data_IF_727772855103
#
_entry.id   IF_727772855103
#
_cell.length_a   1.000
_cell.length_b   1.000
_cell.length_c   1.000
_cell.angle_alpha   90.00
_cell.angle_beta   90.00
_cell.angle_gamma   90.00
#
_symmetry.space_group_name_H-M   'P 1'
#
loop_
_entity.id
_entity.type
_entity.pdbx_description
1 polymer ?
#
# COMPACT_ATOMS: atom_id res chain seq x y z
N UNK A 1 2.49 -24.80 -7.40
CA UNK A 1 1.54 -23.23 -8.63
C UNK A 1 3.22 -22.98 -8.92
N UNK A 2 3.34 -22.42 -10.12
CA UNK A 2 4.45 -21.50 -10.43
C UNK A 2 4.65 -19.71 -9.87
N UNK A 3 5.46 -19.31 -10.42
CA UNK A 3 5.43 -17.94 -10.26
C UNK A 3 4.08 -17.20 -10.78
N UNK A 4 4.19 -16.88 -11.82
CA UNK A 4 4.03 -16.90 -12.98
C UNK A 4 2.56 -17.02 -12.49
N UNK A 5 2.28 -18.09 -12.34
CA UNK A 5 0.34 -18.28 -11.77
C UNK A 5 -0.14 -17.86 -10.24
N UNK A 6 0.88 -17.81 -9.73
CA UNK A 6 0.75 -16.70 -8.45
C UNK A 6 0.66 -15.28 -8.62
N UNK A 7 1.46 -14.80 -9.41
CA UNK A 7 1.12 -13.61 -9.32
C UNK A 7 0.28 -13.00 -10.33
N UNK A 8 -0.15 -14.20 -11.03
CA UNK A 8 -1.69 -13.59 -11.95
C UNK A 8 -2.50 -13.72 -10.87
N UNK A 9 -2.70 -14.89 -10.37
CA UNK A 9 -4.14 -15.24 -9.57
C UNK A 9 -4.11 -13.75 -8.78
N UNK A 10 -3.30 -14.01 -7.79
CA UNK A 10 -3.40 -13.29 -6.41
C UNK A 10 -3.06 -11.36 -6.56
N UNK A 11 -1.67 -11.58 -7.25
CA UNK A 11 -1.19 -10.13 -7.12
C UNK A 11 -1.07 -9.33 -8.38
N UNK A 12 -2.30 -9.99 -9.44
CA UNK A 12 -2.58 -8.67 -11.05
C UNK A 12 -2.65 -7.43 -10.28
N UNK A 13 -3.53 -7.13 -9.05
CA UNK A 13 -3.00 -5.39 -9.16
C UNK A 13 -2.17 -5.23 -8.71
N UNK A 14 -1.74 -5.70 -7.61
CA UNK A 14 -0.70 -5.12 -6.97
C UNK A 14 0.67 -5.29 -7.51
N UNK A 15 1.17 -6.03 -8.27
CA UNK A 15 2.05 -6.23 -9.24
C UNK A 15 1.82 -4.95 -10.17
N UNK A 16 0.92 -4.20 -10.84
CA UNK A 16 0.64 -3.71 -11.38
C UNK A 16 0.89 -1.93 -11.08
N UNK A 17 0.45 -2.10 -9.50
CA UNK A 17 0.43 -0.69 -9.15
C UNK A 17 1.85 -0.48 -8.71
N UNK A 18 2.72 -1.31 -7.80
CA UNK A 18 3.66 -1.36 -6.97
C UNK A 18 4.95 -1.56 -8.76
N UNK A 19 4.35 -2.14 -9.78
CA UNK A 19 5.69 -1.64 -11.21
C UNK A 19 5.59 -0.07 -11.20
N UNK A 20 4.37 0.90 -11.58
CA UNK A 20 3.78 2.05 -11.70
C UNK A 20 4.62 2.64 -10.55
N UNK A 21 4.64 2.47 -9.12
CA UNK A 21 5.36 3.05 -8.18
C UNK A 21 7.20 3.00 -8.15
N UNK A 22 7.52 2.14 -8.96
CA UNK A 22 8.95 1.45 -8.55
C UNK A 22 9.11 0.75 -7.58
N UNK A 23 7.89 0.25 -6.81
CA UNK A 23 8.43 -1.01 -5.45
C UNK A 23 8.81 -2.65 -6.03
N UNK A 24 8.28 -2.85 -7.19
CA UNK A 24 8.47 -3.97 -7.82
C UNK A 24 9.90 -4.64 -7.74
N UNK A 25 10.40 -5.68 -7.29
CA UNK A 25 11.34 -5.92 -7.51
C UNK A 25 12.36 -6.03 -8.57
N UNK A 26 11.33 -6.68 -9.67
CA UNK A 26 12.17 -6.82 -10.64
C UNK A 26 11.76 -5.82 -12.23
N UNK A 27 12.68 -4.64 -11.72
CA UNK A 27 12.31 -3.55 -12.93
C UNK A 27 13.73 -2.80 -12.73
N UNK A 28 13.60 -2.81 -14.30
CA UNK A 28 14.94 -1.59 -14.80
C UNK A 28 15.30 -0.50 -13.77
N UNK A 29 16.44 -0.74 -13.17
CA UNK A 29 16.85 0.20 -12.24
C UNK A 29 16.67 2.08 -12.85
N UNK A 30 17.18 2.09 -14.08
CA UNK A 30 16.90 3.32 -14.87
C UNK A 30 15.36 3.64 -14.72
N UNK A 31 14.33 3.07 -14.60
CA UNK A 31 13.13 3.12 -14.32
C UNK A 31 12.63 3.37 -12.90
N UNK A 32 13.47 2.70 -12.57
CA UNK A 32 13.50 3.14 -11.02
C UNK A 32 13.09 4.16 -10.65
N UNK A 33 14.70 4.51 -10.47
CA UNK A 33 15.37 5.92 -10.17
C UNK A 33 14.16 6.66 -11.00
N UNK A 34 13.87 6.86 -12.09
CA UNK A 34 12.88 7.75 -12.53
C UNK A 34 11.77 8.23 -11.97
N UNK A 35 11.05 6.97 -11.38
CA UNK A 35 9.52 6.81 -11.12
C UNK A 35 10.27 7.62 -9.75
N UNK A 36 10.94 7.39 -8.59
CA UNK A 36 11.33 7.31 -7.28
C UNK A 36 11.59 9.40 -7.47
N UNK A 37 12.49 9.73 -8.53
CA UNK A 37 12.71 10.94 -8.78
C UNK A 37 11.90 11.67 -8.99
N UNK A 38 10.27 11.21 -9.90
CA UNK A 38 8.76 11.66 -10.10
C UNK A 38 8.13 11.81 -8.26
N UNK A 39 8.35 10.51 -8.12
CA UNK A 39 7.26 10.58 -6.50
C UNK A 39 8.24 11.86 -5.43
N UNK A 40 9.55 12.08 -5.23
CA UNK A 40 10.22 12.78 -4.41
C UNK A 40 10.07 14.29 -4.86
N UNK A 41 9.71 14.34 -6.59
CA UNK A 41 9.81 16.26 -7.25
C UNK A 41 8.21 16.47 -6.78
N UNK A 42 7.38 15.52 -6.85
CA UNK A 42 6.22 15.71 -6.51
C UNK A 42 5.59 16.30 -5.08
N UNK A 43 6.65 15.80 -4.49
CA UNK A 43 6.58 15.44 -3.18
C UNK A 43 7.09 17.05 -2.37
N UNK A 44 7.85 17.24 -2.65
CA UNK A 44 8.81 18.31 -2.45
C UNK A 44 7.97 19.99 -2.70
N UNK A 45 7.57 19.47 -4.16
CA UNK A 45 7.25 20.54 -4.46
C UNK A 45 5.79 21.17 -3.78
N UNK A 46 4.86 19.97 -3.68
CA UNK A 46 3.43 19.83 -2.88
C UNK A 46 3.83 20.78 -1.22
N UNK A 47 5.00 19.72 -0.78
CA UNK A 47 5.22 20.91 0.70
C UNK A 47 5.64 22.19 0.59
N UNK A 48 6.46 22.70 -0.51
CA UNK A 48 6.87 24.14 -0.01
C UNK A 48 5.75 24.64 -0.53
N UNK A 49 4.50 24.31 -1.47
CA UNK A 49 3.57 24.97 -1.73
C UNK A 49 2.12 25.01 -0.81
N UNK A 50 2.11 23.96 0.49
CA UNK A 50 1.66 23.70 1.54
C UNK A 50 2.06 24.57 2.75
N UNK A 51 3.56 24.56 3.18
CA UNK A 51 4.21 25.11 3.81
C UNK A 51 3.92 27.06 3.90
N UNK A 52 4.16 27.46 2.42
CA UNK A 52 4.09 28.57 2.18
C UNK A 52 2.34 29.17 2.30
N UNK A 53 1.40 28.39 2.13
CA UNK A 53 0.58 29.07 2.44
C UNK A 53 -0.16 28.98 4.07
N UNK A 54 0.74 28.09 4.69
CA UNK A 54 0.50 28.15 6.47
C UNK A 54 1.41 29.88 6.74
N UNK A 55 2.28 30.00 5.68
CA UNK A 55 3.33 31.22 6.62
C UNK A 55 2.29 32.01 5.91
N UNK A 56 1.97 32.33 4.59
CA UNK A 56 1.28 33.76 4.36
C UNK A 56 0.08 34.20 4.94
N UNK A 57 -1.10 33.27 4.80
CA UNK A 57 -2.18 33.13 5.40
C UNK A 57 -1.99 33.22 7.75
N UNK A 58 -1.32 32.23 7.88
CA UNK A 58 -1.32 31.58 9.20
C UNK A 58 -2.57 32.12 10.53
N UNK A 59 -3.53 31.38 9.63
CA UNK A 59 -4.44 31.24 10.52
C UNK A 59 -4.75 29.82 10.56
N UNK A 60 -5.51 29.23 11.65
CA UNK A 60 -5.55 27.98 13.01
C UNK A 60 -6.14 27.51 12.08
N UNK A 61 -7.41 27.49 11.41
CA UNK A 61 -8.32 27.18 10.42
C UNK A 61 -7.31 26.73 9.51
N UNK A 62 -6.39 27.19 8.41
CA UNK A 62 -5.44 26.55 7.45
C UNK A 62 -4.43 25.76 7.93
N UNK A 63 -4.04 25.88 8.99
CA UNK A 63 -3.13 25.16 9.84
C UNK A 63 -3.74 23.90 10.14
N UNK A 64 -4.98 23.83 10.46
CA UNK A 64 -5.87 22.24 10.74
C UNK A 64 -6.33 21.63 9.32
N UNK A 65 -6.35 22.89 8.26
CA UNK A 65 -6.99 22.02 6.91
C UNK A 65 -5.53 21.45 6.10
N UNK A 66 -4.38 22.17 6.71
CA UNK A 66 -3.10 21.45 5.89
C UNK A 66 -2.63 20.35 6.66
N UNK A 67 -2.73 20.43 8.16
CA UNK A 67 -2.66 19.66 9.00
C UNK A 67 -2.03 18.23 8.50
N UNK A 68 -3.73 17.85 7.96
CA UNK A 68 -3.99 16.65 7.73
C UNK A 68 -2.76 16.07 6.03
N UNK A 69 -2.89 17.22 5.20
CA UNK A 69 -2.38 16.92 3.95
C UNK A 69 -0.70 16.72 3.86
N UNK A 70 0.05 17.33 5.12
CA UNK A 70 1.38 17.48 5.65
C UNK A 70 1.60 15.58 6.44
N UNK A 71 0.36 15.18 7.45
CA UNK A 71 0.35 14.18 7.66
C UNK A 71 0.58 12.87 6.73
N UNK A 72 -0.22 13.15 5.70
CA UNK A 72 -0.83 12.24 4.85
C UNK A 72 0.69 12.22 3.72
N UNK A 73 1.47 13.25 3.67
CA UNK A 73 2.92 13.52 2.77
C UNK A 73 3.99 12.87 3.88
N UNK A 74 3.52 12.95 4.95
CA UNK A 74 5.30 12.31 5.68
C UNK A 74 4.73 10.64 5.78
N UNK A 75 3.43 10.32 5.79
CA UNK A 75 2.88 8.78 5.32
C UNK A 75 3.53 8.41 4.12
N UNK A 76 3.54 8.99 3.43
CA UNK A 76 3.83 8.42 2.46
C UNK A 76 5.49 8.20 2.07
N UNK A 77 5.82 9.31 3.06
CA UNK A 77 7.73 8.85 2.71
C UNK A 77 8.00 7.95 3.22
N UNK A 78 7.33 7.72 4.71
CA UNK A 78 7.53 6.91 5.29
C UNK A 78 7.64 5.69 4.87
N UNK A 79 6.02 5.16 4.26
CA UNK A 79 5.87 3.83 3.38
C UNK A 79 6.29 3.63 1.97
N UNK A 80 6.46 4.61 1.28
CA UNK A 80 7.73 4.48 0.28
C UNK A 80 9.28 4.37 0.51
N UNK A 81 9.77 5.32 1.23
CA UNK A 81 11.53 4.43 1.94
C UNK A 81 11.46 3.37 2.31
N UNK A 82 10.50 3.10 3.36
CA UNK A 82 10.78 2.02 3.93
C UNK A 82 10.74 0.38 2.94
N UNK A 83 9.58 0.55 2.03
CA UNK A 83 10.07 -0.44 0.75
C UNK A 83 10.99 -0.26 -0.28
N UNK A 84 12.20 1.20 -0.57
CA UNK A 84 13.39 1.38 -1.00
C UNK A 84 14.28 0.51 -0.37
N UNK A 85 14.06 1.17 1.10
CA UNK A 85 15.23 0.29 1.82
C UNK A 85 15.20 -1.09 1.98
N UNK A 86 13.74 -1.40 1.72
CA UNK A 86 13.74 -2.88 2.58
C UNK A 86 13.09 -3.79 0.87
N UNK A 87 13.64 -3.34 -0.25
CA UNK A 87 13.73 -3.52 -1.44
C UNK A 87 13.98 -5.20 -1.33
N UNK A 88 15.22 -6.18 -0.75
CA UNK A 88 15.88 -7.09 -0.88
C UNK A 88 14.85 -7.68 -0.14
N UNK A 89 14.31 -7.45 1.17
CA UNK A 89 13.02 -8.64 1.73
C UNK A 89 11.86 -8.49 1.21
N UNK A 90 11.61 -6.90 0.53
CA UNK A 90 9.99 -7.54 -0.30
C UNK A 90 10.13 -8.64 -1.10
N UNK A 91 11.68 -8.47 -1.73
CA UNK A 91 12.10 -9.51 -3.16
C UNK A 91 11.74 -11.16 -2.16
N UNK A 92 12.70 -11.41 -1.09
CA UNK A 92 12.65 -12.62 -0.65
C UNK A 92 11.10 -13.10 0.29
N UNK A 93 10.40 -11.57 0.38
CA UNK A 93 9.38 -12.55 1.16
C UNK A 93 8.25 -12.82 -0.05
N UNK A 94 8.47 -11.88 -1.34
CA UNK A 94 7.54 -12.36 -2.61
C UNK A 94 7.97 -13.93 -3.31
N UNK A 95 9.61 -14.07 -3.18
CA UNK A 95 9.96 -15.58 -3.44
C UNK A 95 9.65 -16.54 -3.01
N UNK A 96 9.59 -16.38 -1.18
CA UNK A 96 9.57 -17.40 -0.16
C UNK A 96 8.15 -17.70 -0.54
N UNK A 97 6.84 -16.72 -0.92
CA UNK A 97 5.68 -16.97 -1.18
C UNK A 97 5.49 -17.70 -2.54
N UNK A 98 6.04 -17.26 -3.83
CA UNK A 98 5.74 -18.38 -4.53
C UNK A 98 6.47 -19.92 -4.53
N UNK A 99 7.40 -19.85 -3.41
CA UNK A 99 7.84 -21.41 -2.83
C UNK A 99 7.09 -21.75 -2.31
N UNK A 100 6.95 -21.35 -1.38
CA UNK A 100 5.43 -21.83 -0.37
C UNK A 100 4.13 -22.31 -1.34
N UNK A 101 3.69 -21.84 -2.30
CA UNK A 101 2.78 -22.30 -3.54
C UNK A 101 3.48 -23.85 -4.55
N UNK A 102 5.08 -23.20 -4.43
CA UNK A 102 5.43 -24.56 -5.34
C UNK A 102 5.59 -25.89 -4.53
N UNK A 103 5.45 -25.95 -3.42
CA UNK A 103 5.70 -27.11 -2.50
C UNK A 103 4.25 -27.89 -2.33
N UNK A 104 4.79 -29.35 -2.57
CA UNK A 104 3.49 -30.41 -2.75
C UNK A 104 3.23 -30.07 -1.79
N UNK A 105 1.50 -29.22 -1.44
CA UNK A 105 0.67 -30.35 -0.07
C UNK A 105 0.04 -30.95 -0.36
N UNK A 106 -1.19 -31.28 0.86
CA UNK A 106 -2.51 -31.59 0.62
C UNK A 106 -3.71 -30.85 0.48
N UNK A 107 -4.52 -31.61 -0.23
CA UNK A 107 -5.23 -31.24 -0.80
C UNK A 107 -6.15 -30.14 0.00
N UNK A 108 -6.12 -30.12 1.20
CA UNK A 108 -7.18 -29.54 2.14
C UNK A 108 -6.02 -28.37 2.47
N UNK A 109 -4.86 -28.83 2.73
CA UNK A 109 -3.97 -27.45 2.82
C UNK A 109 -3.77 -26.63 2.12
N UNK A 110 -3.81 -26.85 0.88
CA UNK A 110 -4.01 -26.16 -0.52
C UNK A 110 -5.03 -25.44 -0.73
N UNK A 111 -6.22 -25.63 -0.68
CA UNK A 111 -7.61 -25.70 0.22
C UNK A 111 -7.72 -24.40 0.88
N UNK A 112 -7.02 -24.32 1.72
CA UNK A 112 -7.21 -23.20 3.40
C UNK A 112 -6.16 -22.17 2.80
N UNK A 113 -5.18 -22.58 2.09
CA UNK A 113 -4.08 -21.54 1.55
C UNK A 113 -4.47 -20.52 0.59
N UNK A 114 -5.63 -21.39 -0.44
CA UNK A 114 -6.32 -20.59 -1.57
C UNK A 114 -7.03 -19.89 -0.89
N UNK A 115 -8.00 -20.32 0.38
CA UNK A 115 -8.93 -19.10 0.75
C UNK A 115 -9.12 -18.19 1.19
N UNK A 116 -7.69 -17.97 2.17
CA UNK A 116 -6.42 -16.93 2.48
C UNK A 116 -6.04 -16.06 1.42
N UNK A 117 -5.19 -16.13 0.47
CA UNK A 117 -5.15 -15.45 -0.68
C UNK A 117 -5.93 -14.88 -1.66
N UNK A 118 -6.86 -15.58 -2.11
CA UNK A 118 -8.09 -15.08 -2.46
C UNK A 118 -8.54 -13.77 -1.41
N UNK A 119 -8.91 -13.88 -0.58
CA UNK A 119 -9.41 -13.44 0.64
C UNK A 119 -8.76 -12.00 0.86
N UNK A 120 -6.97 -11.87 0.51
CA UNK A 120 -6.15 -11.10 0.28
C UNK A 120 -6.12 -10.25 -1.27
N UNK A 121 -6.76 -11.48 -2.14
CA UNK A 121 -6.83 -10.42 -3.65
C UNK A 121 -7.86 -9.65 -3.24
N UNK A 122 -8.73 -10.22 -2.85
CA UNK A 122 -10.29 -9.22 -2.97
C UNK A 122 -10.08 -8.13 -1.52
N UNK A 123 -9.41 -8.21 -0.67
CA UNK A 123 -9.29 -6.84 -0.01
C UNK A 123 -8.36 -5.93 -1.15
N UNK A 124 -7.24 -6.48 -1.47
CA UNK A 124 -6.51 -5.59 -2.76
C UNK A 124 -7.64 -4.95 -3.61
N UNK A 125 -8.16 -5.51 -4.22
CA UNK A 125 -9.22 -5.48 -5.25
C UNK A 125 -9.85 -4.24 -4.76
N UNK A 126 -10.82 -4.80 -3.40
CA UNK A 126 -11.65 -3.60 -2.62
C UNK A 126 -10.74 -2.12 -2.30
N UNK A 127 -10.00 -2.28 -1.91
CA UNK A 127 -8.86 -0.97 -1.57
C UNK A 127 -8.76 -0.63 -2.65
N UNK A 128 -8.25 -0.63 -3.73
CA UNK A 128 -8.12 -0.39 -4.81
C UNK A 128 -9.53 0.41 -5.44
N UNK A 129 -10.55 0.31 -5.59
CA UNK A 129 -11.63 0.45 -5.77
C UNK A 129 -12.22 1.89 -5.22
N UNK A 130 -11.85 1.71 -3.92
CA UNK A 130 -11.97 2.60 -3.34
C UNK A 130 -11.39 3.83 -2.63
N UNK A 131 -9.97 3.20 -2.95
CA UNK A 131 -9.08 4.51 -3.13
C UNK A 131 -9.44 5.29 -4.25
N UNK A 132 -9.54 4.63 -5.62
CA UNK A 132 -9.97 5.09 -7.21
C UNK A 132 -10.93 6.06 -6.77
N UNK A 133 -12.13 5.39 -5.90
CA UNK A 133 -13.28 6.24 -5.95
C UNK A 133 -13.38 7.62 -5.39
N UNK A 134 -12.22 8.02 -4.16
CA UNK A 134 -12.15 8.71 -3.12
C UNK A 134 -11.33 9.61 -3.83
N UNK A 135 -9.96 9.34 -5.09
CA UNK A 135 -9.30 10.19 -5.65
C UNK A 135 -9.94 10.88 -7.24
N UNK A 136 -10.65 10.15 -7.29
CA UNK A 136 -11.36 10.58 -8.71
C UNK A 136 -12.92 11.95 -7.74
N UNK A 137 -13.49 11.50 -6.42
CA UNK A 137 -14.71 12.68 -5.97
C UNK A 137 -13.94 13.61 -5.25
N UNK A 138 -12.36 13.53 -4.99
CA UNK A 138 -11.57 14.48 -4.80
C UNK A 138 -10.98 15.51 -6.02
N UNK A 139 -10.32 14.72 -6.49
CA UNK A 139 -9.81 15.32 -8.35
C UNK A 139 -11.36 16.09 -8.63
N UNK A 140 -12.81 15.56 -8.83
CA UNK A 140 -13.77 16.75 -9.31
C UNK A 140 -14.37 17.63 -8.47
N UNK A 141 -14.08 17.82 -7.11
CA UNK A 141 -14.49 18.64 -6.56
C UNK A 141 -14.43 20.11 -7.34
N UNK A 142 -12.72 20.72 -7.48
CA UNK A 142 -13.02 21.99 -7.83
C UNK A 142 -13.93 22.45 -8.96
N UNK A 143 -13.79 21.45 -10.36
CA UNK A 143 -14.71 21.17 -11.24
C UNK A 143 -16.31 21.55 -11.09
N UNK A 144 -16.81 20.71 -9.96
CA UNK A 144 -18.17 20.46 -9.53
C UNK A 144 -18.28 22.21 -9.24
N UNK A 145 -17.94 22.78 -8.77
CA UNK A 145 -17.74 24.03 -8.04
C UNK A 145 -18.19 24.72 -9.20
N UNK A 146 -17.16 25.13 -9.84
CA UNK A 146 -17.12 25.80 -11.37
C UNK A 146 -18.43 25.64 -12.14
N UNK A 147 -18.91 24.43 -12.17
CA UNK A 147 -19.84 23.89 -13.10
C UNK A 147 -21.54 24.34 -12.39
N UNK A 148 -21.36 24.47 -11.08
CA UNK A 148 -22.54 25.05 -10.49
C UNK A 148 -22.25 26.58 -10.44
N UNK A 149 -21.46 27.11 -10.43
CA UNK A 149 -21.54 28.73 -10.77
C UNK A 149 -21.69 29.04 -11.95
N UNK A 150 -21.51 28.10 -13.20
CA UNK A 150 -22.09 28.49 -14.55
C UNK A 150 -23.57 28.42 -14.52
N UNK A 151 -24.23 27.27 -14.29
CA UNK A 151 -25.44 27.06 -13.70
C UNK A 151 -26.01 28.09 -13.38
N UNK A 152 -25.71 28.67 -12.24
CA UNK A 152 -26.40 29.69 -11.48
C UNK A 152 -26.57 30.96 -12.17
N UNK A 153 -25.50 31.09 -13.35
CA UNK A 153 -25.65 32.56 -14.17
C UNK A 153 -25.33 33.79 -12.95
N UNK A 154 -23.98 33.00 -12.29
CA UNK A 154 -23.60 34.46 -11.45
C UNK A 154 -22.95 35.47 -12.34
N UNK A 155 -23.02 36.58 -11.94
CA UNK A 155 -22.26 37.50 -12.80
C UNK A 155 -21.03 37.79 -11.95
N UNK A 156 -20.74 37.21 -11.41
CA UNK A 156 -19.57 37.06 -10.20
C UNK A 156 -18.46 36.22 -11.03
N UNK A 157 -16.94 36.33 -10.72
CA UNK A 157 -16.12 35.95 -11.37
C UNK A 157 -15.85 34.46 -10.67
N UNK A 158 -15.80 33.12 -11.34
CA UNK A 158 -15.64 31.42 -11.11
C UNK A 158 -14.70 31.77 -10.04
N UNK A 159 -15.31 30.67 -8.89
CA UNK A 159 -14.91 30.70 -7.69
C UNK A 159 -13.08 29.81 -8.17
N UNK A 160 -11.87 30.51 -7.46
CA UNK A 160 -10.68 29.39 -7.56
C UNK A 160 -10.63 28.66 -6.53
N UNK A 161 -11.16 27.67 -6.58
CA UNK A 161 -10.83 26.38 -5.81
C UNK A 161 -9.52 25.33 -6.50
N UNK A 162 -9.09 24.84 -5.53
CA UNK A 162 -7.71 23.91 -5.79
C UNK A 162 -8.09 22.63 -5.22
N UNK A 163 -7.71 21.48 -5.84
CA UNK A 163 -7.92 20.31 -5.33
C UNK A 163 -7.19 20.23 -3.79
N UNK A 164 -5.81 20.82 -4.33
CA UNK A 164 -5.01 20.64 -2.86
C UNK A 164 -4.77 22.60 -2.57
N UNK A 165 -5.48 22.99 -1.99
CA UNK A 165 -5.23 24.40 -1.29
C UNK A 165 -4.08 24.90 -0.75
N UNK A 166 -3.42 25.61 -1.56
CA UNK A 166 -1.86 26.16 -1.91
C UNK A 166 -1.21 27.62 -2.26
N UNK A 167 -0.07 28.18 -2.07
CA UNK A 167 0.36 29.27 -2.50
C UNK A 167 1.40 28.67 -3.51
N UNK A 168 0.90 29.57 -5.16
CA UNK A 168 1.55 28.74 -5.92
C UNK A 168 2.49 29.99 -6.90
N UNK A 169 2.97 31.11 -6.09
CA UNK A 169 4.01 32.13 -6.29
C UNK A 169 3.71 32.49 -7.72
N UNK A 170 2.53 32.44 -8.16
CA UNK A 170 2.00 33.09 -9.54
C UNK A 170 1.72 34.62 -9.08
N UNK A 171 1.29 35.17 -10.97
CA UNK A 171 1.40 36.78 -10.68
C UNK A 171 -0.33 36.81 -10.50
N UNK A 172 -0.96 36.37 -11.37
CA UNK A 172 -2.59 35.74 -11.50
C UNK A 172 -2.99 34.04 -11.85
N UNK A 173 -3.38 33.98 -9.96
CA UNK A 173 -3.70 32.40 -9.99
C UNK A 173 -5.00 32.36 -11.34
N UNK A 174 -5.77 33.17 -11.87
CA UNK A 174 -7.03 32.59 -12.57
C UNK A 174 -6.39 31.99 -14.39
N UNK A 175 -5.03 32.74 -14.87
CA UNK A 175 -4.40 32.63 -16.05
C UNK A 175 -3.62 31.12 -15.77
N UNK A 176 -3.30 31.15 -14.85
CA UNK A 176 -2.07 29.35 -14.55
C UNK A 176 -3.47 28.42 -13.87
N UNK A 177 -4.58 29.03 -13.58
CA UNK A 177 -5.67 27.80 -12.72
C UNK A 177 -5.75 26.66 -13.34
N UNK A 178 -5.68 26.47 -14.78
CA UNK A 178 -5.97 25.17 -15.64
C UNK A 178 -4.76 23.86 -15.30
N UNK A 179 -3.15 24.58 -15.25
CA UNK A 179 -1.98 24.35 -15.17
C UNK A 179 -2.15 23.62 -13.77
N UNK A 180 -2.35 24.57 -12.69
CA UNK A 180 -2.24 24.02 -11.47
C UNK A 180 -2.71 22.95 -11.03
N UNK A 181 -4.32 23.25 -11.51
CA UNK A 181 -4.86 21.99 -11.58
C UNK A 181 -4.53 20.48 -12.08
N UNK A 182 -4.26 20.98 -13.26
CA UNK A 182 -3.32 19.92 -13.99
C UNK A 182 -2.31 18.43 -12.94
N UNK A 183 -1.98 19.78 -12.78
CA UNK A 183 -0.44 19.71 -11.68
C UNK A 183 -0.65 18.80 -10.98
N UNK A 184 -1.87 18.91 -10.00
CA UNK A 184 -2.21 18.57 -8.30
C UNK A 184 -2.70 17.65 -9.25
N UNK A 185 -4.13 17.50 -10.09
CA UNK A 185 -4.41 15.83 -10.47
C UNK A 185 -3.69 15.11 -10.43
N UNK A 186 -2.36 15.10 -10.82
CA UNK A 186 -1.15 14.53 -11.00
C UNK A 186 -0.68 14.00 -9.89
N UNK A 187 -0.35 14.80 -9.05
CA UNK A 187 0.48 14.63 -7.72
C UNK A 187 -0.70 13.75 -6.72
N UNK A 188 -2.03 13.98 -6.80
CA UNK A 188 -2.95 12.93 -6.18
C UNK A 188 -3.06 11.60 -7.16
N UNK A 189 -2.70 11.77 -8.19
CA UNK A 189 -2.40 10.37 -8.40
C UNK A 189 -1.22 9.72 -8.66
N UNK A 190 -0.05 10.48 -8.45
CA UNK A 190 1.55 9.76 -7.91
C UNK A 190 1.20 9.25 -6.26
N UNK A 191 0.43 9.76 -5.43
CA UNK A 191 0.13 9.65 -4.25
C UNK A 191 -0.87 8.13 -4.16
N UNK A 192 -1.84 8.07 -5.31
CA UNK A 192 -2.70 7.12 -5.35
C UNK A 192 -2.26 5.82 -5.57
N UNK A 193 -0.93 5.48 -6.57
CA UNK A 193 -0.60 4.70 -6.91
C UNK A 193 0.47 4.46 -5.64
N UNK A 194 1.36 5.12 -5.22
CA UNK A 194 2.50 4.63 -4.10
C UNK A 194 1.26 3.93 -2.52
N UNK A 195 0.49 4.59 -2.55
CA UNK A 195 -0.65 3.72 -1.64
C UNK A 195 -0.77 3.11 -1.74
N UNK A 196 -1.67 2.33 -2.76
CA UNK A 196 -1.95 1.00 -3.97
C UNK A 196 -1.45 0.33 -3.33
N UNK A 197 0.32 0.57 -4.06
CA UNK A 197 0.99 -0.39 -4.08
C UNK A 197 1.49 -1.04 -2.68
N UNK A 198 1.99 0.09 -1.63
CA UNK A 198 2.46 -0.41 -0.53
C UNK A 198 1.15 -0.98 0.20
N UNK A 199 0.10 -0.54 0.29
CA UNK A 199 -1.26 -1.45 1.03
C UNK A 199 -1.81 -2.82 0.66
N UNK A 200 -1.78 -2.62 -0.50
CA UNK A 200 -2.03 -4.01 -1.32
C UNK A 200 -0.90 -5.03 -1.38
N UNK A 201 0.53 -4.89 -1.34
CA UNK A 201 1.33 -5.71 -1.07
C UNK A 201 1.57 -5.91 0.40
N UNK A 202 1.08 -5.12 1.54
CA UNK A 202 1.33 -5.34 2.61
C UNK A 202 -0.24 -6.57 2.78
N UNK A 203 -1.51 -6.06 2.20
CA UNK A 203 -2.79 -6.93 2.77
C UNK A 203 -2.19 -7.95 2.41
N UNK A 204 -1.74 -8.40 1.16
CA UNK A 204 -1.24 -10.04 0.19
C UNK A 204 -0.35 -10.88 1.28
N UNK A 205 0.44 -9.62 1.52
CA UNK A 205 1.85 -10.69 2.30
C UNK A 205 1.43 -11.00 4.09
N UNK A 206 0.25 -10.52 4.58
CA UNK A 206 -0.17 -10.59 5.23
C UNK A 206 -1.46 -11.61 5.21
N UNK A 207 -1.84 -12.02 4.47
CA UNK A 207 -2.92 -13.10 4.29
C UNK A 207 -2.34 -14.33 4.03
N UNK A 208 -1.63 -14.19 3.12
CA UNK A 208 -0.69 -15.20 2.77
C UNK A 208 0.09 -15.99 4.55
N UNK A 209 0.99 -14.86 5.47
CA UNK A 209 1.08 -15.56 6.58
C UNK A 209 -0.05 -16.43 6.95
N UNK A 210 -1.04 -15.42 7.01
CA UNK A 210 -2.73 -15.90 7.76
C UNK A 210 -2.74 -17.33 7.17
N UNK A 211 -2.63 -17.55 6.04
CA UNK A 211 -2.88 -18.99 5.62
C UNK A 211 -1.92 -19.82 5.80
N UNK A 212 -0.46 -19.96 6.04
CA UNK A 212 0.57 -20.56 6.36
C UNK A 212 0.46 -20.98 7.85
N UNK A 213 -0.07 -19.63 8.76
CA UNK A 213 -0.10 -20.33 10.01
C UNK A 213 -1.40 -21.05 10.47
N UNK A 214 -2.37 -21.01 9.40
CA UNK A 214 -4.06 -21.94 9.76
C UNK A 214 -3.41 -23.25 9.37
N UNK A 215 -2.62 -23.49 8.07
CA UNK A 215 -2.23 -24.58 8.04
C UNK A 215 -1.39 -25.30 8.75
N UNK A 216 -0.72 -24.79 9.46
CA UNK A 216 0.54 -25.15 10.84
C UNK A 216 -0.78 -25.31 11.74
N UNK A 217 -1.64 -24.47 12.16
CA UNK A 217 -2.47 -25.49 13.16
C UNK A 217 -3.43 -26.54 12.51
N UNK A 218 -3.90 -26.79 11.25
CA UNK A 218 -4.69 -27.84 10.69
C UNK A 218 -3.48 -28.86 10.98
N UNK A 219 -2.24 -29.08 10.64
CA UNK A 219 -1.17 -29.96 10.74
C UNK A 219 -0.86 -30.22 12.09
N UNK A 220 -0.92 -29.63 13.26
CA UNK A 220 -1.07 -29.54 14.97
C UNK A 220 -2.24 -30.40 15.01
N UNK A 221 -3.13 -30.21 14.81
CA UNK A 221 -4.36 -30.82 15.07
C UNK A 221 -4.44 -31.92 14.53
N UNK A 222 -4.07 -32.03 13.37
CA UNK A 222 -4.36 -33.64 12.65
C UNK A 222 -3.15 -34.67 13.41
N UNK A 223 -2.08 -34.00 13.83
CA UNK A 223 -1.24 -34.77 14.66
C UNK A 223 -1.29 -35.23 15.73
N UNK A 224 -2.08 -34.33 16.36
CA UNK A 224 -2.44 -34.57 17.85
C UNK A 224 -3.74 -35.60 18.23
N UNK A 225 -4.62 -35.44 16.77
CA UNK A 225 -5.90 -36.49 16.75
C UNK A 225 -5.41 -37.77 16.43
N UNK A 226 -4.17 -37.64 15.40
CA UNK A 226 -3.05 -39.36 15.42
C UNK A 226 -3.07 -39.48 16.31
N UNK A 227 -1.77 -38.86 16.84
CA UNK A 227 -1.13 -39.57 18.01
C UNK A 227 -2.04 -39.86 19.53
N UNK A 228 -3.55 -39.25 19.39
CA UNK A 228 -4.54 -39.88 20.42
C UNK A 228 -5.06 -40.66 20.07
N UNK A 229 -5.27 -41.00 18.85
CA UNK A 229 -5.54 -42.69 18.39
C UNK A 229 -4.67 -43.40 18.08
N UNK A 230 -3.43 -43.12 18.22
CA UNK A 230 -1.91 -43.94 17.96
C UNK A 230 -1.36 -44.15 19.20
N UNK A 231 -2.17 -44.21 20.56
CA UNK A 231 -1.35 -43.83 21.95
C UNK A 231 -1.25 -45.69 22.28
N UNK A 232 0.12 -45.82 21.37
CA UNK A 232 1.15 -46.75 21.39
C UNK A 232 2.26 -46.24 20.34
N UNK A 233 2.84 -45.47 21.42
CA UNK A 233 4.53 -45.12 20.77
C UNK A 233 4.84 -43.80 19.89
N UNK A 234 5.93 -43.00 20.86
CA UNK A 234 6.70 -42.17 20.59
C UNK A 234 6.76 -41.51 18.76
N UNK A 235 6.68 -39.96 19.39
CA UNK A 235 7.75 -39.28 18.47
C UNK A 235 7.71 -38.00 18.77
N UNK A 236 8.55 -37.31 19.48
CA UNK A 236 9.02 -36.16 20.01
C UNK A 236 9.52 -35.06 19.16
N UNK A 237 9.79 -35.81 17.57
CA UNK A 237 10.33 -35.21 16.44
C UNK A 237 9.19 -34.36 15.45
N UNK A 238 8.09 -34.87 15.37
CA UNK A 238 7.21 -34.23 14.54
C UNK A 238 6.48 -33.41 15.09
N UNK A 239 6.30 -32.78 16.73
CA UNK A 239 5.83 -32.06 17.04
C UNK A 239 7.03 -30.91 17.45
N UNK A 240 7.88 -30.95 17.41
CA UNK A 240 8.98 -29.96 17.50
C UNK A 240 9.00 -29.59 16.29
N UNK A 241 9.34 -29.81 15.07
CA UNK A 241 8.98 -29.69 13.98
C UNK A 241 7.85 -28.27 13.70
N UNK A 242 6.59 -28.99 13.91
CA UNK A 242 5.48 -28.27 13.71
C UNK A 242 5.17 -27.09 14.61
N UNK A 243 6.13 -27.23 15.74
CA UNK A 243 6.44 -26.07 16.90
C UNK A 243 7.15 -25.26 16.27
N UNK A 244 8.34 -25.78 15.83
CA UNK A 244 9.41 -24.86 14.93
C UNK A 244 8.65 -23.93 13.68
N UNK A 245 7.75 -24.69 12.89
CA UNK A 245 7.36 -23.73 11.59
C UNK A 245 6.25 -23.08 11.83
N UNK A 246 5.59 -22.80 13.42
CA UNK A 246 4.65 -21.95 13.79
C UNK A 246 5.19 -20.77 14.67
N UNK A 247 6.33 -20.90 15.03
CA UNK A 247 6.97 -20.02 15.48
C UNK A 247 7.93 -19.19 14.23
N UNK A 248 8.04 -19.68 13.43
CA UNK A 248 8.21 -19.35 12.44
C UNK A 248 7.35 -18.87 11.22
N UNK A 249 6.16 -19.18 11.67
CA UNK A 249 5.11 -18.24 10.89
C UNK A 249 4.56 -17.13 11.58
N UNK A 250 5.09 -17.06 13.24
CA UNK A 250 4.69 -16.22 13.63
C UNK A 250 6.07 -15.15 13.40
N UNK A 251 7.33 -15.47 13.61
CA UNK A 251 8.63 -14.50 13.32
C UNK A 251 8.15 -14.29 11.40
N UNK A 252 7.64 -14.48 10.63
CA UNK A 252 7.35 -14.36 9.36
C UNK A 252 6.29 -13.06 9.07
N UNK A 253 5.44 -13.76 10.22
CA UNK A 253 4.23 -12.43 10.05
C UNK A 253 4.53 -11.58 11.06
N UNK A 254 5.51 -11.50 12.06
CA UNK A 254 5.86 -10.88 12.80
C UNK A 254 6.95 -9.59 11.83
N UNK A 255 7.91 -10.52 10.62
CA UNK A 255 8.57 -9.23 10.08
C UNK A 255 7.82 -9.19 8.95
N UNK A 256 6.43 -9.14 8.57
CA UNK A 256 5.94 -8.62 7.83
C UNK A 256 5.20 -7.28 8.47
N UNK A 257 4.46 -7.88 9.75
CA UNK A 257 4.66 -6.51 10.95
C UNK A 257 5.56 -5.66 11.13
N UNK A 258 6.76 -5.95 11.08
CA UNK A 258 8.02 -5.77 11.85
C UNK A 258 8.36 -4.46 10.33
N UNK A 259 7.78 -4.97 9.01
CA UNK A 259 7.80 -3.54 7.79
C UNK A 259 6.73 -2.35 8.91
N UNK A 260 5.79 -2.41 9.67
CA UNK A 260 5.65 -1.19 10.17
C UNK A 260 5.93 -0.92 11.46
N UNK A 261 6.95 -1.78 12.25
CA UNK A 261 7.47 -1.53 13.96
C UNK A 261 8.86 -0.79 13.34
N UNK A 262 9.05 -0.57 12.71
CA UNK A 262 10.34 0.02 12.20
C UNK A 262 9.60 1.93 12.43
N UNK A 263 8.09 1.81 12.56
CA UNK A 263 7.90 3.38 12.78
C UNK A 263 7.89 3.66 14.56
N UNK A 264 8.19 3.12 15.36
CA UNK A 264 7.84 3.30 16.54
C UNK A 264 9.49 2.90 17.49
N UNK A 265 10.63 2.72 16.82
CA UNK A 265 11.35 2.34 17.96
C UNK A 265 13.18 2.70 17.70
N UNK A 266 12.91 4.71 17.98
CA UNK A 266 14.00 4.72 18.46
C UNK A 266 14.17 5.34 19.71
N UNK A 267 15.02 4.44 20.40
CA UNK A 267 15.62 4.84 21.63
C UNK A 267 16.95 5.69 21.46
N UNK A 268 17.00 7.25 21.51
CA UNK A 268 17.89 8.11 21.81
C UNK A 268 17.24 8.64 22.92
#
# INVERSE_FOLDING_TARGET
MNRATVEERFLKITKRFAKLGGIWPDQNKFVKVLLWSMVDISMVTSAIVQTARIIHIGTLEVVIEQSSLIGAAILMIIKHGNYLVNATKLESLLNDMSEDWATNRLKEEFEIMTTYDNRGSFLAKFYFANASVCALLFAQMPWSARLFHMIKHQNTSPPLIYSIPGYYFVEDDREYYYYIQLYLTLCIYVVLVVFISCDTLYMVLVQHGCGLLTVAGYRFKNAVKKNFLSAKCTETKEVHESVWYSICGHQRAIASVLLRDCISYDPH
#
